data_IF_327773123027
#
_entry.id   IF_327773123027
#
_cell.length_a   1.000
_cell.length_b   1.000
_cell.length_c   1.000
_cell.angle_alpha   90.00
_cell.angle_beta   90.00
_cell.angle_gamma   90.00
#
_symmetry.space_group_name_H-M   'P 1'
#
loop_
_entity.id
_entity.type
_entity.pdbx_description
1 polymer ?
#
# COMPACT_ATOMS: atom_id res chain seq x y z
N UNK A 1 15.83 -5.44 -16.41
CA UNK A 1 15.47 -4.90 -17.46
C UNK A 1 14.20 -4.20 -17.41
N UNK A 2 13.47 -3.02 -16.71
CA UNK A 2 12.26 -2.90 -16.52
C UNK A 2 12.19 -1.32 -15.89
N UNK A 3 13.17 -0.47 -16.39
CA UNK A 3 13.00 1.01 -15.88
C UNK A 3 13.11 1.72 -17.83
N UNK A 4 12.92 1.45 -18.69
CA UNK A 4 12.65 2.38 -19.67
C UNK A 4 11.16 1.90 -20.31
N UNK A 5 10.32 2.09 -19.74
CA UNK A 5 8.77 1.57 -20.42
C UNK A 5 7.54 2.46 -20.36
N UNK A 6 8.18 3.69 -18.31
CA UNK A 6 6.99 4.73 -18.65
C UNK A 6 6.53 5.43 -19.00
N UNK A 7 7.14 5.45 -20.22
CA UNK A 7 7.22 7.49 -21.59
C UNK A 7 6.72 6.66 -22.43
N UNK A 8 6.66 5.76 -22.65
CA UNK A 8 6.14 4.83 -24.26
C UNK A 8 4.92 3.60 -24.32
N UNK A 9 4.32 3.73 -23.19
CA UNK A 9 2.96 2.72 -23.44
C UNK A 9 2.22 3.17 -23.63
N UNK A 10 0.87 2.82 -24.45
CA UNK A 10 -0.17 3.16 -24.93
C UNK A 10 -1.44 3.46 -24.03
N UNK A 11 -2.23 4.33 -23.58
CA UNK A 11 -3.39 4.32 -22.64
C UNK A 11 -4.17 3.64 -22.51
N UNK A 12 -4.25 2.21 -23.52
CA UNK A 12 -4.76 1.29 -23.06
C UNK A 12 -4.20 -0.03 -22.54
N UNK A 13 -2.60 0.21 -22.04
CA UNK A 13 -2.14 -0.89 -21.44
C UNK A 13 -2.59 -0.39 -19.97
N UNK A 14 -2.83 0.82 -19.54
CA UNK A 14 -2.81 1.39 -18.40
C UNK A 14 -4.18 1.31 -18.10
N UNK A 15 -4.94 0.91 -18.52
CA UNK A 15 -6.61 0.92 -18.22
C UNK A 15 -6.55 -0.94 -17.86
N UNK A 16 -6.21 -1.25 -18.77
CA UNK A 16 -6.03 -2.71 -18.67
C UNK A 16 -5.78 -3.09 -17.31
N UNK A 17 -4.26 -2.85 -16.94
CA UNK A 17 -3.74 -3.04 -15.78
C UNK A 17 -4.47 -2.57 -14.42
N UNK A 18 -4.77 -1.66 -14.66
CA UNK A 18 -6.20 -1.11 -13.56
C UNK A 18 -6.94 -1.84 -13.51
N UNK A 19 -7.64 -2.39 -14.45
CA UNK A 19 -8.84 -3.47 -14.51
C UNK A 19 -8.64 -4.95 -14.28
N UNK A 20 -7.30 -4.85 -14.37
CA UNK A 20 -7.11 -6.22 -14.52
C UNK A 20 -6.32 -7.28 -12.90
N UNK A 21 -5.47 -6.33 -12.46
CA UNK A 21 -4.44 -6.17 -11.39
C UNK A 21 -4.84 -5.53 -10.19
N UNK A 22 -5.48 -4.01 -10.37
CA UNK A 22 -5.27 -3.03 -9.00
C UNK A 22 -7.61 -2.87 -8.91
N UNK A 23 -7.97 -3.06 -9.88
CA UNK A 23 -9.69 -3.10 -9.13
C UNK A 23 -10.59 -4.01 -9.29
N UNK A 24 -9.73 -5.47 -9.77
CA UNK A 24 -10.48 -6.74 -9.99
C UNK A 24 -11.95 -6.70 -9.25
N UNK A 25 -12.27 -6.74 -8.13
CA UNK A 25 -12.51 -6.64 -6.95
C UNK A 25 -13.48 -5.53 -6.36
N UNK A 26 -13.37 -4.22 -7.32
CA UNK A 26 -13.92 -3.64 -6.95
C UNK A 26 -14.82 -2.64 -7.65
N UNK A 27 -16.00 -1.87 -7.30
CA UNK A 27 -17.47 -1.34 -8.19
C UNK A 27 -16.54 -1.10 -9.63
N UNK A 28 -17.22 -1.03 -10.41
CA UNK A 28 -17.34 -0.56 -12.50
C UNK A 28 -16.74 0.69 -11.74
N UNK A 29 -17.81 1.68 -11.31
CA UNK A 29 -17.56 2.95 -11.49
C UNK A 29 -16.15 3.26 -10.42
N UNK A 30 -15.67 3.17 -9.67
CA UNK A 30 -14.62 3.07 -9.19
C UNK A 30 -13.52 2.87 -10.08
N UNK A 31 -13.51 1.79 -10.96
CA UNK A 31 -12.28 1.62 -11.70
C UNK A 31 -12.66 2.82 -13.17
N UNK A 32 -14.12 3.19 -13.33
CA UNK A 32 -13.92 4.35 -14.27
C UNK A 32 -13.29 5.57 -13.96
N UNK A 33 -13.93 6.01 -12.23
CA UNK A 33 -13.22 6.99 -11.40
C UNK A 33 -11.41 7.07 -11.94
N UNK A 34 -10.87 5.82 -11.88
CA UNK A 34 -9.47 5.57 -11.52
C UNK A 34 -9.44 6.10 -12.63
N UNK A 35 -9.62 5.48 -14.49
CA UNK A 35 -9.18 5.51 -15.58
C UNK A 35 -9.52 7.09 -15.86
N UNK A 36 -9.97 7.75 -15.67
CA UNK A 36 -10.18 9.74 -15.53
C UNK A 36 -9.17 10.16 -14.74
N UNK A 37 -8.91 9.62 -13.77
CA UNK A 37 -7.94 10.41 -12.47
C UNK A 37 -6.83 10.01 -12.56
N UNK A 38 -6.45 8.82 -12.48
CA UNK A 38 -4.63 8.21 -12.66
C UNK A 38 -3.47 9.02 -13.58
N UNK A 39 -2.13 9.50 -12.97
CA UNK A 39 -1.64 10.31 -14.05
C UNK A 39 -0.78 9.37 -13.66
N UNK A 40 0.60 9.26 -14.51
CA UNK A 40 2.11 9.16 -15.47
C UNK A 40 2.95 9.26 -13.78
N UNK A 41 3.09 7.96 -12.89
CA UNK A 41 4.59 7.95 -11.63
C UNK A 41 5.63 7.67 -12.35
N UNK A 42 6.49 8.24 -11.71
CA UNK A 42 7.70 8.32 -11.98
C UNK A 42 8.07 7.39 -10.86
N UNK A 43 9.11 5.56 -10.93
CA UNK A 43 9.41 5.38 -9.92
C UNK A 43 10.52 5.18 -9.90
N UNK A 44 11.16 5.98 -8.69
CA UNK A 44 12.36 6.29 -8.59
C UNK A 44 13.72 5.04 -8.28
N UNK A 45 14.68 5.06 -9.05
CA UNK A 45 15.35 4.11 -9.56
C UNK A 45 16.33 3.73 -7.64
N UNK A 46 16.17 2.61 -7.66
CA UNK A 46 16.92 1.74 -5.85
C UNK A 46 17.82 2.61 -5.54
N UNK A 47 18.84 3.08 -6.44
CA UNK A 47 19.95 4.18 -6.28
C UNK A 47 19.51 5.88 -5.75
N UNK A 48 18.17 6.56 -6.33
CA UNK A 48 17.47 7.65 -5.75
C UNK A 48 16.79 7.52 -4.52
N UNK A 49 16.29 6.31 -4.14
CA UNK A 49 15.40 6.10 -3.07
C UNK A 49 16.35 5.99 -2.01
N UNK A 50 17.66 4.94 -2.40
CA UNK A 50 18.57 5.02 -0.97
C UNK A 50 19.40 6.14 -0.74
N UNK A 51 19.75 7.24 -1.41
CA UNK A 51 19.84 8.56 -1.07
C UNK A 51 19.54 9.06 -0.21
N UNK A 52 17.68 9.14 -0.50
CA UNK A 52 16.53 10.28 0.27
C UNK A 52 16.45 9.30 1.15
N UNK A 53 15.73 8.09 1.59
CA UNK A 53 15.00 7.21 2.15
C UNK A 53 16.24 6.42 3.30
N UNK A 54 16.69 7.22 4.00
CA UNK A 54 17.87 6.17 5.17
C UNK A 54 16.96 6.59 5.80
N UNK A 55 16.54 4.83 6.03
CA UNK A 55 15.59 4.78 7.78
C UNK A 55 16.67 3.73 8.85
N UNK A 56 16.68 4.34 9.91
CA UNK A 56 17.39 4.09 11.20
C UNK A 56 16.35 2.76 12.09
N UNK A 57 16.90 2.61 13.04
CA UNK A 57 16.26 1.72 14.09
C UNK A 57 15.94 3.00 15.28
N UNK A 58 16.72 3.67 15.30
CA UNK A 58 17.00 4.24 16.90
C UNK A 58 15.45 6.01 16.24
N UNK A 59 14.82 6.03 15.03
CA UNK A 59 14.11 7.29 14.47
C UNK A 59 12.89 6.06 14.04
N UNK A 60 12.54 5.46 12.93
CA UNK A 60 11.97 4.97 12.19
C UNK A 60 11.78 3.54 13.03
N UNK A 61 12.37 2.67 13.03
CA UNK A 61 12.61 1.55 14.22
C UNK A 61 11.33 1.90 15.53
N UNK A 62 11.60 3.09 16.11
CA UNK A 62 10.89 3.65 17.18
C UNK A 62 8.79 3.84 17.10
N UNK A 63 8.95 3.70 16.17
CA UNK A 63 7.45 4.35 15.56
C UNK A 63 6.54 2.66 15.22
N UNK A 64 5.06 2.59 16.23
CA UNK A 64 4.87 0.79 15.77
C UNK A 64 4.16 1.29 14.36
N UNK A 65 4.96 0.13 13.32
CA UNK A 65 3.77 -0.26 12.22
C UNK A 65 3.18 -1.35 12.20
N UNK A 66 1.89 -1.78 11.53
CA UNK A 66 1.06 -2.21 11.36
C UNK A 66 1.15 -2.68 9.72
N UNK A 67 1.14 -3.85 9.26
CA UNK A 67 0.91 -4.13 7.55
C UNK A 67 -0.58 -4.62 7.69
N UNK A 68 -1.24 -3.83 6.72
CA UNK A 68 -2.45 -4.56 6.22
C UNK A 68 -2.35 -5.36 4.50
N UNK A 69 -2.83 -6.43 4.66
CA UNK A 69 -2.67 -7.45 3.77
C UNK A 69 -4.25 -7.25 3.24
N UNK A 70 -3.95 -7.28 1.56
CA UNK A 70 -5.15 -7.59 1.19
C UNK A 70 -4.97 -9.32 0.36
N UNK A 71 -5.89 -10.35 0.94
CA UNK A 71 -6.09 -11.30 0.53
C UNK A 71 -6.17 -11.86 -1.82
N UNK A 72 -6.11 -11.06 -1.79
CA UNK A 72 -6.44 -11.45 -3.31
C UNK A 72 -5.71 -9.90 -4.32
N UNK A 73 -4.66 -9.46 -3.71
CA UNK A 73 -3.67 -8.29 -4.40
C UNK A 73 -3.11 -9.38 -5.15
N UNK A 74 -3.26 -8.33 -6.60
CA UNK A 74 -2.78 -9.47 -7.58
C UNK A 74 -0.92 -8.61 -7.72
N UNK A 75 -0.85 -7.49 -7.23
CA UNK A 75 0.18 -6.27 -7.67
C UNK A 75 1.28 -6.53 -6.39
N UNK A 76 0.96 -7.15 -5.55
CA UNK A 76 1.95 -7.81 -4.35
C UNK A 76 1.44 -8.94 -3.85
N UNK A 77 1.84 -9.94 -4.90
CA UNK A 77 1.69 -11.33 -4.73
C UNK A 77 1.84 -11.79 -3.34
N UNK A 78 1.53 -12.68 -2.43
CA UNK A 78 1.80 -13.72 -1.43
C UNK A 78 3.53 -13.87 -1.22
N UNK A 79 4.02 -14.22 -2.07
CA UNK A 79 5.51 -14.44 -1.93
C UNK A 79 6.35 -13.22 -1.78
N UNK A 80 5.79 -11.87 -2.54
CA UNK A 80 6.48 -10.40 -2.02
C UNK A 80 6.08 -10.22 -0.80
N UNK A 81 4.55 -10.15 -0.30
CA UNK A 81 4.33 -9.45 0.80
C UNK A 81 5.24 -10.67 2.14
N UNK A 82 4.78 -12.05 2.30
CA UNK A 82 5.73 -13.16 2.75
C UNK A 82 7.10 -12.09 3.46
N UNK A 83 8.15 -12.12 2.40
CA UNK A 83 9.16 -11.85 1.53
C UNK A 83 9.23 -10.17 2.43
N UNK A 84 8.68 -9.20 2.29
CA UNK A 84 8.47 -8.33 2.92
C UNK A 84 8.19 -7.63 4.31
N UNK A 85 7.34 -8.95 5.03
CA UNK A 85 7.55 -8.90 6.32
C UNK A 85 8.08 -9.89 7.11
N UNK A 86 9.10 -11.09 6.12
CA UNK A 86 9.93 -11.37 7.24
C UNK A 86 11.65 -10.70 6.80
N UNK A 87 11.84 -9.72 5.87
CA UNK A 87 12.85 -8.95 5.97
C UNK A 87 12.19 -7.43 6.59
N UNK A 88 11.68 -7.09 6.90
CA UNK A 88 11.03 -6.43 8.14
C UNK A 88 10.04 -6.36 8.87
N UNK A 89 10.34 -6.73 9.97
CA UNK A 89 9.16 -7.65 11.02
C UNK A 89 8.32 -6.33 11.40
N UNK A 90 6.65 -6.18 11.36
CA UNK A 90 5.71 -5.53 11.70
C UNK A 90 5.12 -5.96 13.15
N UNK A 91 5.27 -4.57 13.42
CA UNK A 91 4.30 -5.13 15.41
C UNK A 91 2.79 -5.72 15.20
N UNK A 92 2.21 -5.07 14.38
CA UNK A 92 0.88 -6.37 13.67
C UNK A 92 0.52 -6.74 12.06
N UNK A 93 0.35 -8.32 12.04
CA UNK A 93 -0.15 -8.38 10.65
C UNK A 93 -1.64 -8.40 10.77
N UNK A 94 -2.34 -7.64 10.02
CA UNK A 94 -3.70 -8.04 9.51
C UNK A 94 -3.64 -8.46 8.05
N UNK A 95 -4.92 -9.20 7.93
CA UNK A 95 -5.20 -9.21 6.58
C UNK A 95 -7.16 -8.87 6.16
N UNK A 96 -7.12 -8.26 5.24
CA UNK A 96 -8.54 -8.19 4.66
C UNK A 96 -8.93 -9.16 3.77
N UNK A 97 -9.70 -10.09 4.22
CA UNK A 97 -10.35 -11.23 3.18
C UNK A 97 -11.25 -10.80 2.30
N UNK A 98 -11.21 -11.47 1.16
CA UNK A 98 -12.30 -10.71 -0.01
C UNK A 98 -11.06 -9.76 -0.49
N UNK A 99 -10.97 -8.86 -0.35
CA UNK A 99 -10.14 -7.85 -0.88
C UNK A 99 -9.08 -7.98 -1.97
N UNK A 100 -8.93 -7.19 -3.56
CA UNK A 100 -8.17 -6.57 -4.01
C UNK A 100 -7.26 -5.58 -3.50
N UNK A 101 -6.43 -4.92 -4.31
CA UNK A 101 -4.96 -4.40 -3.89
C UNK A 101 -5.90 -2.97 -3.62
N UNK A 102 -6.86 -2.51 -4.20
CA UNK A 102 -7.71 -0.99 -4.03
C UNK A 102 -9.06 -1.39 -2.78
N UNK A 103 -8.04 -2.03 -1.33
CA UNK A 103 -9.16 -2.18 -0.64
C UNK A 103 -9.83 -1.02 -0.14
N UNK A 104 -9.46 0.17 0.12
CA UNK A 104 -10.26 1.19 0.55
C UNK A 104 -11.31 1.27 -1.04
N UNK A 105 -11.48 0.83 -1.65
CA UNK A 105 -12.45 1.11 -2.71
C UNK A 105 -13.35 -0.34 -2.97
N UNK A 106 -12.73 -1.69 -2.78
CA UNK A 106 -13.44 -3.15 -2.78
C UNK A 106 -13.86 -3.16 -1.14
N UNK A 107 -12.94 -2.85 -0.42
CA UNK A 107 -13.27 -3.22 1.28
C UNK A 107 -12.92 -2.12 2.06
N UNK A 108 -14.12 -0.75 1.85
CA UNK A 108 -13.90 0.69 2.73
C UNK A 108 -15.10 0.30 3.84
N UNK A 109 -15.64 -0.68 4.30
CA UNK A 109 -16.14 -0.31 5.68
C UNK A 109 -15.39 -1.48 7.01
N UNK A 110 -14.82 -2.64 6.03
CA UNK A 110 -13.71 -3.44 6.93
C UNK A 110 -12.71 -2.56 7.18
N UNK A 111 -12.06 -2.01 6.30
CA UNK A 111 -11.04 -1.27 6.18
C UNK A 111 -11.22 -0.17 7.47
N UNK A 112 -12.21 0.57 7.14
CA UNK A 112 -12.41 1.55 8.27
C UNK A 112 -12.12 1.31 9.67
N UNK A 113 -13.10 -0.10 10.07
CA UNK A 113 -13.13 -0.82 10.93
C UNK A 113 -11.72 -1.52 11.51
N UNK A 114 -11.46 -1.94 10.71
CA UNK A 114 -9.94 -1.88 10.94
C UNK A 114 -9.01 -0.94 11.45
N UNK A 115 -8.96 -0.06 10.63
CA UNK A 115 -8.01 1.23 11.41
C UNK A 115 -8.31 2.04 12.48
N UNK A 116 -9.86 1.80 12.65
CA UNK A 116 -10.46 2.28 14.10
C UNK A 116 -9.86 1.48 15.30
N UNK A 117 -10.31 0.12 15.35
CA UNK A 117 -9.41 -0.72 16.02
C UNK A 117 -8.01 -0.66 16.36
N UNK A 118 -7.27 -0.50 15.39
CA UNK A 118 -5.76 -0.44 15.11
C UNK A 118 -5.42 1.18 15.94
N UNK A 119 -6.32 2.41 15.63
CA UNK A 119 -6.26 3.73 16.39
C UNK A 119 -6.28 3.28 17.80
N UNK A 120 -7.48 2.77 18.34
CA UNK A 120 -7.68 2.64 19.92
C UNK A 120 -6.77 1.39 20.11
N UNK A 121 -6.04 0.94 19.82
CA UNK A 121 -5.08 -0.10 20.18
C UNK A 121 -4.05 0.38 20.53
N UNK A 122 -3.41 1.55 19.50
CA UNK A 122 -2.25 2.07 20.08
C UNK A 122 -2.58 3.42 20.28
N UNK A 123 -3.66 3.86 20.86
CA UNK A 123 -3.75 5.28 21.18
C UNK A 123 -2.73 5.40 21.95
N UNK A 124 -1.89 6.85 22.10
CA UNK A 124 -1.08 7.25 22.74
C UNK A 124 -1.66 7.55 24.39
N UNK A 125 -0.76 7.43 25.44
CA UNK A 125 -0.81 7.67 26.93
C UNK A 125 -1.03 8.97 26.87
N UNK A 126 -2.27 9.71 27.77
CA UNK A 126 -2.40 10.72 27.97
C UNK A 126 -1.52 11.72 28.31
N UNK A 127 -0.26 12.71 28.01
CA UNK A 127 0.46 13.19 28.50
C UNK A 127 1.79 12.85 27.26
N UNK A 128 2.20 12.18 26.76
CA UNK A 128 2.85 11.54 25.56
C UNK A 128 2.81 12.46 24.45
N UNK A 129 3.42 13.52 24.02
CA UNK A 129 3.62 14.02 22.76
C UNK A 129 4.47 13.25 21.65
N UNK A 130 4.14 12.28 21.01
CA UNK A 130 4.82 11.43 20.41
C UNK A 130 5.29 12.57 18.73
N UNK A 131 4.67 13.24 18.52
CA UNK A 131 5.20 14.07 17.58
C UNK A 131 6.28 15.08 17.86
N UNK A 132 7.63 14.95 18.08
CA UNK A 132 8.69 14.99 18.15
C UNK A 132 9.84 14.68 16.80
N UNK A 133 9.07 15.10 15.27
CA UNK A 133 10.29 14.87 14.60
C UNK A 133 11.29 16.20 14.11
#
# INVERSE_FOLDING_TARGET
MMMALTTLRPPQFQVLVLAARTYQLSPLEDLALATMLVRPNRLFSVNDKSRELVLTSEKYGTVNWVFIAAEYDLIYEEGVRQWMIQQNQPDQVEEIKGSGHMVMMCKPIELFNLLLSIAMKYKPEEGKDHFAV
#
